data_IF_653017128109
#
_entry.id   IF_653017128109
#
_cell.length_a   1.000
_cell.length_b   1.000
_cell.length_c   1.000
_cell.angle_alpha   90.00
_cell.angle_beta   90.00
_cell.angle_gamma   90.00
#
_symmetry.space_group_name_H-M   'P 1'
#
loop_
_entity.id
_entity.type
_entity.pdbx_description
1 polymer ?
#
# COMPACT_ATOMS: atom_id res chain seq x y z
N UNK A 1 4.19 4.70 30.26
CA UNK A 1 5.35 3.05 29.96
C UNK A 1 4.99 2.47 31.22
N UNK A 2 4.28 1.18 31.05
CA UNK A 2 5.36 0.18 32.57
C UNK A 2 6.30 -0.58 32.04
N UNK A 3 7.02 -1.55 32.34
CA UNK A 3 7.59 -1.67 32.46
C UNK A 3 8.13 -3.37 31.37
N UNK A 4 7.89 -3.73 30.13
CA UNK A 4 7.96 -4.27 29.09
C UNK A 4 9.36 -4.83 28.88
N UNK A 5 9.70 -5.97 28.87
CA UNK A 5 10.29 -7.11 28.42
C UNK A 5 11.63 -6.53 27.56
N UNK A 6 12.57 -5.73 28.19
CA UNK A 6 13.85 -5.27 27.17
C UNK A 6 14.79 -6.32 26.46
N UNK A 7 14.05 -7.18 27.14
CA UNK A 7 15.36 -8.20 26.34
C UNK A 7 15.49 -8.57 24.63
N UNK A 8 14.64 -7.79 23.89
CA UNK A 8 14.21 -7.77 22.68
C UNK A 8 14.74 -6.80 21.65
N UNK A 9 15.88 -6.02 22.25
CA UNK A 9 16.44 -4.58 21.35
C UNK A 9 17.51 -5.37 20.47
N UNK A 10 18.57 -6.28 21.03
CA UNK A 10 19.87 -6.72 20.71
C UNK A 10 20.34 -7.89 20.25
N UNK A 11 18.81 -8.80 20.20
CA UNK A 11 19.59 -10.09 19.36
C UNK A 11 17.86 -10.46 18.87
N UNK A 12 18.37 -10.07 17.59
CA UNK A 12 17.11 -10.20 16.73
C UNK A 12 17.24 -12.02 15.85
N UNK A 13 17.55 -12.80 16.91
CA UNK A 13 17.16 -14.06 16.19
C UNK A 13 15.73 -15.17 15.66
N UNK A 14 15.73 -14.72 14.28
CA UNK A 14 14.49 -14.62 13.66
C UNK A 14 14.07 -16.51 13.73
N UNK A 15 14.84 -17.23 14.06
CA UNK A 15 14.07 -18.29 13.86
C UNK A 15 13.82 -18.63 15.39
N UNK A 16 14.63 -17.93 16.34
CA UNK A 16 13.82 -18.18 17.73
C UNK A 16 12.61 -17.37 18.03
N UNK A 17 12.22 -16.67 17.50
CA UNK A 17 11.07 -15.55 17.29
C UNK A 17 9.91 -16.61 16.39
N UNK A 18 10.39 -17.06 15.43
CA UNK A 18 9.35 -18.18 14.22
C UNK A 18 9.41 -19.37 15.33
N UNK A 19 10.18 -19.68 16.12
CA UNK A 19 9.20 -21.05 17.39
C UNK A 19 8.59 -20.77 18.14
N UNK A 20 9.47 -19.28 18.76
CA UNK A 20 8.02 -18.91 19.66
C UNK A 20 6.71 -18.82 19.28
N UNK A 21 6.85 -18.09 17.86
CA UNK A 21 5.34 -17.31 17.38
C UNK A 21 4.71 -19.05 16.89
N UNK A 22 5.43 -20.27 16.83
CA UNK A 22 4.87 -21.45 16.24
C UNK A 22 4.40 -21.92 17.59
N UNK A 23 4.87 -22.17 18.89
CA UNK A 23 4.21 -22.37 19.82
C UNK A 23 2.76 -21.81 20.59
N UNK A 24 3.07 -20.20 20.76
CA UNK A 24 1.50 -19.34 20.65
C UNK A 24 0.71 -19.45 19.76
N UNK A 25 1.22 -19.63 18.14
CA UNK A 25 0.07 -19.37 17.22
C UNK A 25 -0.53 -21.22 17.59
N UNK A 26 0.05 -22.19 17.95
CA UNK A 26 -0.79 -23.46 17.91
C UNK A 26 -1.85 -23.61 18.82
N UNK A 27 -1.09 -23.15 20.26
CA UNK A 27 -1.95 -22.78 21.40
C UNK A 27 -3.23 -22.10 21.09
N UNK A 28 -3.12 -20.59 20.26
CA UNK A 28 -4.22 -19.66 20.24
C UNK A 28 -5.39 -20.43 19.36
N UNK A 29 -4.75 -21.02 18.47
CA UNK A 29 -6.03 -20.97 17.32
C UNK A 29 -6.48 -22.88 17.81
N UNK A 30 -5.96 -23.07 18.53
CA UNK A 30 -6.54 -24.16 19.16
C UNK A 30 -7.46 -23.80 19.99
N UNK A 31 -7.30 -23.32 21.15
CA UNK A 31 -7.65 -22.84 21.70
C UNK A 31 -9.32 -22.19 21.39
N UNK A 32 -9.43 -21.29 20.55
CA UNK A 32 -10.19 -20.49 19.54
C UNK A 32 -11.19 -21.27 18.80
N UNK A 33 -10.63 -22.41 18.32
CA UNK A 33 -11.49 -23.78 17.61
C UNK A 33 -12.49 -23.80 18.93
N UNK A 34 -12.13 -24.18 20.10
CA UNK A 34 -12.59 -25.10 21.04
C UNK A 34 -13.24 -24.12 21.74
N UNK A 35 -13.56 -23.00 21.64
CA UNK A 35 -14.14 -21.68 22.19
C UNK A 35 -15.67 -21.24 21.12
N UNK A 36 -16.68 -21.09 21.84
CA UNK A 36 -18.17 -21.02 21.05
C UNK A 36 -17.92 -19.14 21.25
N UNK A 37 -18.41 -18.71 19.91
CA UNK A 37 -19.13 -17.30 19.51
C UNK A 37 -19.27 -16.60 21.29
N UNK A 38 -20.07 -17.24 22.16
CA UNK A 38 -20.88 -16.86 23.03
C UNK A 38 -20.23 -16.84 23.96
N UNK A 39 -19.01 -17.66 24.65
CA UNK A 39 -18.25 -17.80 25.64
C UNK A 39 -17.08 -16.21 25.45
N UNK A 40 -17.03 -15.75 24.26
CA UNK A 40 -16.14 -14.54 24.09
C UNK A 40 -16.93 -12.79 25.07
N UNK A 41 -18.42 -13.37 25.57
CA UNK A 41 -19.12 -12.34 25.59
C UNK A 41 -19.17 -13.05 27.78
N UNK A 42 -18.89 -14.30 27.51
CA UNK A 42 -19.41 -14.34 29.11
C UNK A 42 -17.75 -14.07 30.11
N UNK A 43 -16.60 -14.07 29.07
CA UNK A 43 -15.32 -13.89 29.78
C UNK A 43 -14.35 -12.84 28.99
N UNK A 44 -15.58 -11.06 28.79
CA UNK A 44 -14.92 -10.50 28.29
C UNK A 44 -13.64 -9.47 28.69
N UNK A 45 -12.99 -9.43 30.38
CA UNK A 45 -11.76 -8.88 30.45
C UNK A 45 -10.39 -9.75 30.09
N UNK A 46 -10.93 -11.27 30.71
CA UNK A 46 -9.59 -11.85 30.54
C UNK A 46 -9.33 -12.46 29.06
N UNK A 47 -10.43 -11.95 27.96
CA UNK A 47 -10.23 -12.18 26.40
C UNK A 47 -9.76 -10.99 26.04
N UNK A 48 -10.09 -10.10 26.79
CA UNK A 48 -9.21 -8.72 25.52
C UNK A 48 -7.59 -8.62 26.28
N UNK A 49 -7.24 -8.94 27.32
CA UNK A 49 -6.11 -9.19 27.94
C UNK A 49 -5.40 -10.01 26.69
N UNK A 50 -6.17 -10.97 26.52
CA UNK A 50 -5.25 -11.91 25.17
C UNK A 50 -4.97 -11.54 24.16
N UNK A 51 -6.79 -11.10 23.74
CA UNK A 51 -6.41 -10.50 22.14
C UNK A 51 -5.08 -9.26 22.22
N UNK A 52 -5.38 -8.13 23.09
CA UNK A 52 -4.08 -7.52 23.25
C UNK A 52 -2.53 -8.04 23.23
N UNK A 53 -2.65 -9.12 24.24
CA UNK A 53 -1.32 -9.71 23.76
C UNK A 53 -1.08 -10.49 22.85
N UNK A 54 -2.18 -10.98 22.02
CA UNK A 54 -2.01 -11.95 20.63
C UNK A 54 -1.45 -10.71 19.68
N UNK A 55 -2.50 -9.59 19.89
CA UNK A 55 -1.90 -8.53 19.07
C UNK A 55 -0.51 -7.76 19.11
N UNK A 56 0.20 -7.67 20.21
CA UNK A 56 1.59 -7.26 20.70
C UNK A 56 2.55 -8.19 19.93
N UNK A 57 1.87 -9.74 20.01
CA UNK A 57 3.07 -10.62 19.13
C UNK A 57 2.75 -11.04 17.51
N UNK A 58 2.03 -10.52 16.90
CA UNK A 58 1.31 -10.38 15.32
C UNK A 58 1.58 -9.41 14.80
N UNK A 59 1.68 -8.11 15.95
CA UNK A 59 2.45 -6.69 15.48
C UNK A 59 4.03 -6.56 15.41
N UNK A 60 4.60 -7.13 16.11
CA UNK A 60 6.38 -7.19 16.18
C UNK A 60 6.95 -7.68 15.01
N UNK A 61 6.22 -8.41 14.20
CA UNK A 61 7.31 -8.89 12.99
C UNK A 61 7.44 -7.17 11.96
N UNK A 62 6.77 -6.14 11.96
CA UNK A 62 6.68 -5.45 11.51
C UNK A 62 8.05 -4.46 11.12
N UNK A 63 8.98 -4.72 11.90
CA UNK A 63 10.73 -3.73 11.91
C UNK A 63 11.48 -4.95 10.97
N UNK A 64 10.84 -6.09 10.85
CA UNK A 64 11.83 -6.87 10.25
C UNK A 64 12.23 -7.38 9.22
N UNK A 65 12.77 -7.35 7.76
CA UNK A 65 12.65 -7.91 6.53
C UNK A 65 12.05 -9.12 6.34
N UNK A 66 11.86 -9.63 7.27
CA UNK A 66 11.38 -11.33 7.82
C UNK A 66 9.61 -11.85 7.38
N UNK A 67 9.09 -10.36 7.46
CA UNK A 67 7.29 -10.67 6.61
C UNK A 67 7.00 -11.59 6.12
N UNK A 68 7.57 -11.82 4.32
CA UNK A 68 7.53 -12.71 3.79
C UNK A 68 7.93 -14.43 4.46
N UNK A 69 9.00 -14.50 5.22
CA UNK A 69 9.34 -16.02 5.44
C UNK A 69 7.60 -15.92 6.95
N UNK A 70 7.57 -15.46 7.94
CA UNK A 70 6.57 -15.45 8.67
C UNK A 70 5.42 -15.52 8.20
N UNK A 71 5.04 -14.79 6.52
CA UNK A 71 4.00 -14.82 6.39
C UNK A 71 3.33 -16.67 5.52
N UNK A 72 4.66 -16.87 5.17
CA UNK A 72 4.37 -18.03 4.31
C UNK A 72 4.54 -19.48 5.44
N UNK A 73 4.97 -19.09 6.45
CA UNK A 73 5.29 -20.54 7.37
C UNK A 73 3.59 -20.40 8.20
N UNK A 74 3.35 -19.14 8.64
CA UNK A 74 2.21 -19.18 9.57
C UNK A 74 0.92 -19.10 8.42
N UNK A 75 0.82 -18.90 6.91
CA UNK A 75 -0.54 -18.85 6.26
C UNK A 75 -1.38 -19.34 6.81
N UNK A 76 -1.64 -20.43 7.37
CA UNK A 76 -2.94 -21.58 7.32
C UNK A 76 -3.19 -21.21 8.89
N UNK A 77 -2.40 -20.93 10.25
CA UNK A 77 -3.10 -20.55 11.10
C UNK A 77 -3.44 -18.62 10.93
N UNK A 78 -2.95 -18.23 10.47
CA UNK A 78 -3.62 -16.46 10.24
C UNK A 78 -4.90 -16.55 9.30
N UNK A 79 -5.02 -17.99 8.47
CA UNK A 79 -6.30 -17.79 7.72
C UNK A 79 -7.62 -18.40 8.68
N UNK A 80 -6.91 -19.70 9.36
CA UNK A 80 -8.39 -19.35 10.89
C UNK A 80 -8.61 -18.47 11.10
N UNK A 81 -7.42 -17.81 12.23
CA UNK A 81 -7.30 -16.79 12.86
C UNK A 81 -8.30 -15.66 12.45
N UNK A 82 -8.53 -15.41 11.15
CA UNK A 82 -9.06 -14.68 10.26
C UNK A 82 -10.26 -14.76 10.27
N UNK A 83 -10.86 -16.57 9.63
CA UNK A 83 -12.15 -16.73 10.20
C UNK A 83 -13.09 -16.13 11.66
N UNK A 84 -12.04 -16.54 12.38
CA UNK A 84 -12.30 -16.46 14.23
C UNK A 84 -13.11 -15.07 14.62
N UNK A 85 -11.96 -14.38 13.92
CA UNK A 85 -11.75 -12.99 13.90
C UNK A 85 -13.08 -12.04 13.19
N UNK A 86 -13.19 -12.87 12.13
CA UNK A 86 -14.51 -12.26 11.08
C UNK A 86 -15.95 -12.82 12.29
N UNK A 87 -15.71 -14.06 12.63
CA UNK A 87 -17.20 -14.71 13.25
C UNK A 87 -17.42 -14.09 14.64
N UNK A 88 -16.31 -13.61 15.18
CA UNK A 88 -16.59 -12.87 16.45
C UNK A 88 -16.81 -11.34 16.37
N UNK A 89 -16.22 -10.49 15.23
CA UNK A 89 -16.83 -9.60 15.25
C UNK A 89 -18.31 -9.47 14.12
N UNK A 90 -18.84 -10.40 13.67
CA UNK A 90 -20.45 -10.36 13.21
C UNK A 90 -21.47 -10.80 14.28
N UNK A 91 -20.84 -11.56 15.51
CA UNK A 91 -21.53 -11.55 16.69
C UNK A 91 -21.40 -10.46 17.78
N UNK A 92 -20.49 -9.80 17.48
CA UNK A 92 -20.27 -8.46 18.55
C UNK A 92 -20.73 -7.49 18.08
N UNK A 93 -21.31 -7.34 16.53
CA UNK A 93 -22.14 -6.40 16.21
C UNK A 93 -23.72 -6.83 16.53
N UNK A 94 -23.85 -8.20 16.40
CA UNK A 94 -25.53 -7.94 16.55
C UNK A 94 -25.88 -8.47 18.12
N UNK A 95 -25.02 -7.76 19.34
CA UNK A 95 -24.88 -7.22 20.61
C UNK A 95 -25.78 -6.32 20.30
N UNK A 96 -26.73 -5.55 20.98
CA UNK A 96 -27.42 -4.53 21.46
C UNK A 96 -26.67 -3.66 22.26
N UNK A 97 -26.22 -2.55 21.49
CA UNK A 97 -24.61 -2.35 22.25
C UNK A 97 -24.74 -0.82 23.09
N UNK A 98 -24.05 -0.73 24.47
CA UNK A 98 -23.94 0.11 24.92
C UNK A 98 -22.85 -0.07 26.32
N UNK A 99 -22.01 -1.56 26.32
CA UNK A 99 -20.97 -1.58 27.10
C UNK A 99 -19.47 -0.72 26.25
N UNK A 100 -18.89 -0.08 26.78
CA UNK A 100 -17.54 0.38 26.53
C UNK A 100 -16.58 -0.99 26.17
N UNK A 101 -16.85 -2.08 26.93
CA UNK A 101 -16.30 -3.33 26.91
C UNK A 101 -16.40 -3.93 25.08
N UNK A 102 -17.58 -3.86 24.66
CA UNK A 102 -17.88 -4.04 23.30
C UNK A 102 -16.92 -3.44 22.12
N UNK A 103 -17.07 -2.22 22.74
CA UNK A 103 -16.40 -1.06 21.83
C UNK A 103 -14.98 -1.23 22.08
N UNK A 104 -13.78 -1.82 23.19
CA UNK A 104 -12.37 -2.05 23.40
C UNK A 104 -12.73 -3.38 22.35
N UNK A 105 -13.38 -4.61 22.65
CA UNK A 105 -13.32 -5.67 22.21
C UNK A 105 -13.24 -5.55 20.63
N UNK A 106 -13.96 -4.57 19.90
CA UNK A 106 -14.01 -4.49 18.32
C UNK A 106 -12.71 -3.33 17.87
N UNK A 107 -12.38 -2.77 18.87
CA UNK A 107 -10.96 -2.13 18.33
C UNK A 107 -9.86 -3.08 18.43
N UNK A 108 -10.01 -3.59 19.23
CA UNK A 108 -8.89 -5.02 19.08
C UNK A 108 -8.89 -5.92 17.84
N UNK A 109 -10.39 -6.37 17.96
CA UNK A 109 -10.59 -7.28 16.76
C UNK A 109 -10.03 -6.59 15.02
N UNK A 110 -10.55 -4.84 15.16
CA UNK A 110 -10.31 -4.14 14.06
C UNK A 110 -9.13 -4.45 14.02
N UNK A 111 -8.77 -3.82 14.78
CA UNK A 111 -6.69 -3.88 14.48
C UNK A 111 -5.91 -5.37 14.35
N UNK A 112 -6.74 -5.85 15.18
CA UNK A 112 -5.87 -7.45 14.35
C UNK A 112 -5.91 -7.89 13.26
N UNK A 113 -7.16 -7.53 12.46
CA UNK A 113 -7.80 -7.74 11.62
C UNK A 113 -6.74 -6.82 10.25
N UNK A 114 -6.32 -5.52 10.67
CA UNK A 114 -5.58 -4.52 10.02
C UNK A 114 -3.75 -5.51 9.86
N UNK A 115 -3.84 -6.26 10.94
CA UNK A 115 -2.35 -6.31 11.28
C UNK A 115 -2.14 -7.78 10.02
N UNK A 116 -3.22 -8.56 9.88
CA UNK A 116 -3.32 -9.54 8.90
C UNK A 116 -3.17 -8.85 7.32
N UNK A 117 -3.80 -8.05 7.19
CA UNK A 117 -3.65 -6.62 6.05
C UNK A 117 -2.30 -6.77 5.17
N UNK A 118 -1.82 -6.49 6.06
CA UNK A 118 -0.11 -6.43 6.28
C UNK A 118 0.54 -7.95 5.48
N UNK A 119 -0.12 -8.55 5.58
CA UNK A 119 0.51 -10.17 4.97
C UNK A 119 0.10 -10.34 3.93
N UNK A 120 1.19 -10.64 2.54
CA UNK A 120 0.17 -10.34 1.01
C UNK A 120 -0.69 -11.82 0.98
N UNK A 121 -0.37 -12.90 1.24
CA UNK A 121 -1.20 -14.12 1.15
C UNK A 121 -1.94 -14.46 1.80
N UNK A 122 -2.22 -13.79 2.95
CA UNK A 122 -3.34 -13.41 4.09
C UNK A 122 -4.32 -12.38 3.62
N UNK A 123 -3.86 -11.39 3.76
CA UNK A 123 -4.64 -10.17 2.47
C UNK A 123 -5.52 -10.84 1.58
N UNK A 124 -5.05 -11.88 0.09
CA UNK A 124 -5.49 -12.34 -0.77
C UNK A 124 -6.57 -13.67 -0.41
N UNK A 125 -6.47 -14.22 0.97
CA UNK A 125 -7.22 -14.85 1.51
C UNK A 125 -8.69 -14.35 1.84
N UNK A 126 -8.25 -12.79 3.08
CA UNK A 126 -9.37 -12.30 3.54
C UNK A 126 -10.01 -11.48 2.38
N UNK A 127 -9.34 -11.06 1.18
CA UNK A 127 -10.51 -10.27 0.34
C UNK A 127 -12.06 -11.76 -0.08
N UNK A 128 -11.61 -13.04 -0.14
CA UNK A 128 -12.45 -14.22 -0.27
C UNK A 128 -13.76 -14.41 0.71
N UNK A 129 -13.51 -13.39 2.06
CA UNK A 129 -14.24 -13.98 2.91
C UNK A 129 -15.30 -12.73 2.69
N UNK A 130 -16.44 -13.21 1.76
CA UNK A 130 -17.71 -12.59 1.68
C UNK A 130 -17.98 -11.32 3.06
N UNK A 131 -18.39 -11.89 4.06
CA UNK A 131 -19.14 -10.91 4.77
C UNK A 131 -18.24 -10.13 5.93
N UNK A 132 -16.31 -9.76 5.34
CA UNK A 132 -15.79 -8.89 6.03
C UNK A 132 -15.42 -7.80 5.29
N UNK A 133 -15.83 -7.32 4.20
CA UNK A 133 -15.93 -6.06 3.40
C UNK A 133 -17.22 -5.11 4.25
N UNK A 134 -18.46 -6.00 4.23
CA UNK A 134 -19.60 -5.24 4.76
C UNK A 134 -20.14 -5.54 6.31
N UNK A 135 -19.12 -5.98 7.03
CA UNK A 135 -19.10 -6.13 8.52
C UNK A 135 -18.32 -4.58 8.75
N UNK A 136 -17.11 -4.77 8.08
CA UNK A 136 -16.32 -3.22 8.37
C UNK A 136 -17.04 -1.95 7.39
N UNK A 137 -17.68 -2.16 6.84
CA UNK A 137 -17.97 -0.71 6.30
C UNK A 137 -19.48 -0.34 7.21
N UNK A 138 -20.11 -1.70 8.17
CA UNK A 138 -21.49 -1.64 8.96
C UNK A 138 -20.69 -0.61 10.52
N UNK A 139 -19.16 -0.92 10.67
CA UNK A 139 -18.24 -0.30 12.09
C UNK A 139 -18.13 0.94 11.92
N UNK A 140 -18.38 1.48 10.76
CA UNK A 140 -17.70 2.50 10.43
C UNK A 140 -19.15 4.10 10.62
N UNK A 141 -20.00 3.59 10.58
CA UNK A 141 -21.19 4.97 11.00
C UNK A 141 -20.69 5.70 12.59
N UNK A 142 -21.05 7.09 12.16
CA UNK A 142 -21.64 7.79 13.17
C UNK A 142 -20.13 8.55 14.38
N UNK A 143 -18.93 7.95 14.50
CA UNK A 143 -17.94 8.51 15.21
C UNK A 143 -16.93 8.36 14.92
N UNK A 144 -15.42 9.73 14.75
CA UNK A 144 -14.21 9.09 14.35
C UNK A 144 -13.85 8.90 16.20
N UNK A 145 -13.14 7.90 15.87
CA UNK A 145 -12.61 6.97 16.37
C UNK A 145 -11.62 5.83 15.97
N UNK A 146 -10.61 4.84 17.32
CA UNK A 146 -9.75 4.18 16.46
C UNK A 146 -10.07 3.05 15.70
N UNK A 147 -11.37 2.54 15.87
CA UNK A 147 -12.38 1.64 14.77
C UNK A 147 -12.41 1.82 13.69
N UNK A 148 -13.23 3.24 13.66
CA UNK A 148 -13.43 3.70 11.95
C UNK A 148 -12.18 3.91 11.20
N UNK A 149 -10.44 4.64 11.95
CA UNK A 149 -9.47 4.16 11.62
C UNK A 149 -9.12 2.85 11.19
N UNK A 150 -8.69 2.21 11.94
CA UNK A 150 -9.08 0.42 11.52
C UNK A 150 -9.38 -0.26 10.29
N UNK A 151 -10.44 -0.11 10.42
CA UNK A 151 -11.89 -0.40 9.52
C UNK A 151 -11.54 0.34 8.22
N UNK A 152 -11.06 1.68 7.79
CA UNK A 152 -11.03 2.20 6.79
C UNK A 152 -9.73 1.71 6.01
N UNK A 153 -8.31 1.31 7.16
CA UNK A 153 -7.16 1.29 6.52
C UNK A 153 -7.50 -0.62 6.09
N UNK A 154 -8.21 -1.27 7.02
CA UNK A 154 -8.54 -2.87 6.41
C UNK A 154 -9.32 -2.76 5.01
N UNK A 155 -10.26 -2.26 4.58
CA UNK A 155 -10.79 -1.48 3.50
C UNK A 155 -9.82 -1.13 2.50
N UNK A 156 -9.24 -0.10 2.92
CA UNK A 156 -8.12 0.35 1.87
C UNK A 156 -7.22 -0.44 1.06
N UNK A 157 -6.96 -1.59 1.84
CA UNK A 157 -6.54 -2.64 1.25
C UNK A 157 -7.05 -4.10 0.52
N UNK A 158 -8.15 -4.12 0.89
CA UNK A 158 -9.41 -5.28 0.70
C UNK A 158 -10.05 -4.82 -0.78
N UNK A 159 -10.53 -3.50 -0.75
CA UNK A 159 -11.65 -3.22 -1.56
C UNK A 159 -10.71 -2.21 -3.11
N UNK A 160 -11.74 -3.05 -4.03
CA UNK A 160 -11.38 -2.91 -5.64
C UNK A 160 -12.45 -1.23 -6.16
N UNK A 161 -12.20 -0.75 -6.98
CA UNK A 161 -12.88 0.48 -7.92
C UNK A 161 -14.21 0.62 -7.65
N UNK A 162 -14.62 -0.88 -7.60
CA UNK A 162 -15.95 -0.83 -7.99
C UNK A 162 -16.68 -1.06 -6.22
N UNK A 163 -15.88 -1.09 -5.55
CA UNK A 163 -16.51 -1.59 -3.75
C UNK A 163 -16.59 -0.13 -3.88
N UNK A 164 -15.69 0.70 -3.64
CA UNK A 164 -15.64 2.39 -3.50
C UNK A 164 -16.66 3.38 -4.07
N UNK A 165 -16.75 2.73 -5.47
CA UNK A 165 -18.34 3.41 -6.12
C UNK A 165 -19.67 3.18 -5.51
N UNK A 166 -19.49 1.85 -4.42
CA UNK A 166 -21.02 1.74 -3.72
C UNK A 166 -21.07 2.04 -2.52
N UNK A 167 -19.96 2.68 -2.08
CA UNK A 167 -19.96 3.36 -0.62
C UNK A 167 -20.62 4.93 -0.74
N UNK A 168 -21.59 5.15 0.56
CA UNK A 168 -22.59 6.03 0.20
C UNK A 168 -21.78 8.05 0.28
N UNK A 169 -20.58 7.60 1.33
CA UNK A 169 -19.66 8.62 1.67
C UNK A 169 -18.42 8.16 1.38
N UNK A 170 -17.59 8.34 0.42
CA UNK A 170 -16.11 7.83 0.33
C UNK A 170 -15.21 9.16 1.27
N UNK A 171 -16.02 10.53 1.13
CA UNK A 171 -15.01 11.46 1.30
C UNK A 171 -15.02 11.37 3.40
N UNK A 172 -15.68 10.64 3.57
CA UNK A 172 -15.70 9.45 5.31
C UNK A 172 -14.36 9.30 5.25
N UNK A 173 -14.25 7.88 4.02
CA UNK A 173 -12.59 7.58 4.64
C UNK A 173 -11.23 8.65 4.56
N UNK A 174 -11.55 9.53 3.77
CA UNK A 174 -10.26 10.71 3.78
C UNK A 174 -10.33 11.77 5.31
N UNK A 175 -11.62 11.83 5.41
CA UNK A 175 -11.78 12.90 6.26
C UNK A 175 -11.26 12.36 7.71
N UNK A 176 -11.24 10.92 8.27
CA UNK A 176 -10.72 10.29 9.33
C UNK A 176 -9.61 10.36 9.43
N UNK A 177 -8.97 9.82 7.54
CA UNK A 177 -7.36 9.78 7.78
C UNK A 177 -6.87 10.87 7.82
N UNK A 178 -6.86 12.03 7.25
CA UNK A 178 -6.40 13.14 7.68
C UNK A 178 -6.53 13.91 8.49
N UNK A 179 -7.73 13.54 9.58
CA UNK A 179 -7.79 13.96 11.07
C UNK A 179 -6.64 13.32 11.75
N UNK A 180 -6.63 12.61 11.37
CA UNK A 180 -5.63 11.27 12.20
C UNK A 180 -4.09 11.80 11.91
N UNK A 181 -3.72 12.11 10.35
CA UNK A 181 -2.24 12.37 10.18
C UNK A 181 -2.19 13.83 11.13
N UNK A 182 -3.14 14.75 10.70
CA UNK A 182 -3.27 16.01 11.47
C UNK A 182 -2.78 16.05 12.49
N UNK A 183 -3.57 15.56 13.76
CA UNK A 183 -3.19 15.03 14.74
C UNK A 183 -2.03 14.60 15.21
N UNK A 184 -1.20 14.22 14.20
CA UNK A 184 0.39 13.14 14.61
C UNK A 184 1.42 13.85 14.42
N UNK A 185 0.97 14.19 12.86
CA UNK A 185 2.19 15.43 12.42
C UNK A 185 3.53 15.94 12.84
N UNK A 186 3.02 16.39 13.93
CA UNK A 186 3.85 17.95 14.69
C UNK A 186 4.22 17.12 15.93
N UNK A 187 3.58 16.35 16.69
CA UNK A 187 4.43 15.34 17.67
C UNK A 187 5.30 14.05 17.33
N UNK A 188 6.66 14.43 17.69
CA UNK A 188 7.26 13.92 17.70
C UNK A 188 7.51 12.46 18.54
N UNK A 189 6.55 11.87 19.59
CA UNK A 189 6.03 11.11 20.01
C UNK A 189 5.39 10.03 19.49
N UNK A 190 4.86 10.44 18.30
CA UNK A 190 3.93 9.94 17.35
C UNK A 190 4.63 9.81 15.63
N UNK A 191 5.57 9.90 15.76
CA UNK A 191 6.13 9.79 14.42
C UNK A 191 6.20 8.48 13.49
N UNK A 192 6.22 7.17 14.74
CA UNK A 192 6.59 5.91 13.86
C UNK A 192 4.35 5.63 13.30
N UNK A 193 3.58 6.34 14.47
CA UNK A 193 2.47 6.67 14.38
C UNK A 193 2.15 7.28 12.58
N UNK A 194 2.28 8.07 12.70
CA UNK A 194 2.09 9.04 12.04
C UNK A 194 2.74 8.59 10.64
N UNK A 195 4.25 8.15 10.59
CA UNK A 195 4.58 7.59 9.08
C UNK A 195 3.29 6.39 8.88
N UNK A 196 3.20 5.12 9.77
CA UNK A 196 2.23 4.19 8.89
C UNK A 196 0.67 4.70 9.12
N UNK A 197 0.04 5.89 9.31
CA UNK A 197 -0.83 6.55 8.61
C UNK A 197 -0.79 7.25 7.30
N UNK A 198 0.33 7.95 6.50
CA UNK A 198 0.73 7.85 5.28
C UNK A 198 0.90 7.01 4.79
N UNK A 199 1.40 5.43 4.75
CA UNK A 199 1.57 4.56 4.08
C UNK A 199 0.53 3.46 4.44
N UNK A 200 -0.63 4.11 5.08
CA UNK A 200 -2.47 3.45 5.14
C UNK A 200 -3.25 4.26 4.08
N UNK A 201 -2.66 5.38 3.94
CA UNK A 201 -3.21 6.77 2.60
C UNK A 201 -2.71 6.51 1.05
N UNK A 202 -1.42 5.89 1.32
CA UNK A 202 -0.82 5.40 -0.01
C UNK A 202 -1.32 4.11 -0.21
N UNK A 203 -2.08 3.13 -0.20
CA UNK A 203 -3.45 2.20 -0.41
C UNK A 203 -4.00 2.28 -1.04
N UNK A 204 -4.65 3.07 -0.71
CA UNK A 204 -6.07 3.30 -1.34
C UNK A 204 -5.95 4.84 -2.07
N UNK A 205 -5.37 5.94 -2.22
CA UNK A 205 -4.66 6.98 -3.30
C UNK A 205 -4.95 6.32 -4.72
N UNK A 206 -4.70 4.90 -5.00
CA UNK A 206 -4.67 4.55 -6.58
C UNK A 206 -6.12 5.13 -7.07
N UNK A 207 -6.93 4.87 -6.27
CA UNK A 207 -8.59 4.77 -6.30
C UNK A 207 -9.16 6.05 -6.95
N UNK A 208 -9.72 6.70 -7.55
CA UNK A 208 -9.80 7.70 -8.26
C UNK A 208 -10.93 8.54 -8.07
N UNK A 209 -12.00 7.97 -7.13
CA UNK A 209 -12.67 8.58 -6.32
C UNK A 209 -12.13 9.04 -4.85
N UNK A 210 -11.26 8.02 -4.64
CA UNK A 210 -10.94 8.49 -3.33
C UNK A 210 -9.72 9.96 -3.36
N UNK A 211 -9.02 9.82 -4.75
CA UNK A 211 -8.20 11.36 -5.39
C UNK A 211 -8.99 12.53 -5.41
N UNK A 212 -10.42 12.25 -5.62
CA UNK A 212 -10.91 13.41 -5.86
C UNK A 212 -11.20 13.62 -4.75
N UNK A 213 -11.76 13.40 -3.43
CA UNK A 213 -12.05 13.54 -2.19
C UNK A 213 -11.01 13.88 -1.17
N UNK A 214 -9.64 13.57 -1.39
CA UNK A 214 -8.95 13.96 -1.01
C UNK A 214 -8.02 15.44 -1.41
N UNK A 215 -8.19 15.31 -2.59
CA UNK A 215 -7.70 16.88 -3.20
C UNK A 215 -9.40 17.70 -2.63
N UNK A 216 -10.39 17.77 -2.42
CA UNK A 216 -11.42 18.57 -1.95
C UNK A 216 -10.76 18.89 -0.41
N UNK A 217 -10.77 17.82 0.22
CA UNK A 217 -10.12 17.90 1.59
C UNK A 217 -8.82 18.74 2.00
N UNK A 218 -7.99 19.09 0.61
CA UNK A 218 -7.22 19.59 0.49
C UNK A 218 -5.46 19.31 1.35
N UNK A 219 -5.48 17.96 0.73
CA UNK A 219 -4.21 17.13 1.67
C UNK A 219 -2.91 17.60 0.54
N UNK A 220 -3.35 18.10 0.09
CA UNK A 220 -2.23 18.86 -1.18
C UNK A 220 -0.77 19.77 -0.31
N UNK A 221 -1.57 20.65 0.17
CA UNK A 221 -1.02 21.14 1.17
C UNK A 221 0.33 20.51 1.90
N UNK A 222 -0.82 19.81 3.21
CA UNK A 222 -0.24 18.68 3.97
C UNK A 222 1.24 17.92 3.54
N UNK A 223 0.93 17.00 2.57
CA UNK A 223 2.09 16.42 1.90
C UNK A 223 2.99 17.19 1.34
N UNK A 224 2.90 18.42 0.60
CA UNK A 224 4.07 19.35 0.30
C UNK A 224 5.04 19.68 1.77
N UNK A 225 4.20 19.93 3.08
CA UNK A 225 4.70 20.20 3.84
C UNK A 225 5.50 19.03 4.51
N UNK A 226 4.98 17.82 4.14
CA UNK A 226 5.59 16.81 4.74
C UNK A 226 6.77 16.38 3.63
N UNK A 227 6.83 16.85 2.28
CA UNK A 227 8.48 16.94 1.44
C UNK A 227 9.24 18.29 1.81
N UNK A 228 8.22 19.15 2.23
CA UNK A 228 9.84 20.40 2.33
C UNK A 228 10.58 20.28 3.77
N UNK A 229 9.83 20.01 4.61
CA UNK A 229 10.03 20.51 5.90
C UNK A 229 11.20 19.42 6.91
N UNK A 230 12.17 19.94 7.03
CA UNK A 230 13.55 19.12 7.60
C UNK A 230 13.25 18.08 8.68
N UNK A 231 12.13 18.27 9.30
CA UNK A 231 11.99 17.63 10.79
C UNK A 231 11.37 16.16 10.50
N UNK A 232 10.68 15.93 9.30
CA UNK A 232 9.91 15.05 9.19
C UNK A 232 11.18 13.87 8.50
N UNK A 233 10.91 12.25 9.58
CA UNK A 233 12.21 11.86 9.11
C UNK A 233 13.00 11.40 8.00
N UNK A 234 14.41 12.16 7.51
CA UNK A 234 14.25 12.96 6.06
C UNK A 234 13.91 12.10 5.00
N UNK A 235 14.17 10.85 4.95
CA UNK A 235 14.01 9.72 3.90
C UNK A 235 12.60 9.19 4.02
N UNK A 236 12.06 8.72 4.94
CA UNK A 236 11.24 7.70 4.80
C UNK A 236 9.65 8.35 4.74
N UNK A 237 9.53 9.41 5.35
CA UNK A 237 8.20 10.13 5.40
C UNK A 237 8.21 11.09 3.91
N UNK A 238 9.27 11.84 3.29
CA UNK A 238 9.58 12.34 2.15
C UNK A 238 8.96 11.32 0.82
N UNK A 239 9.74 10.14 1.03
CA UNK A 239 9.68 9.30 -0.48
C UNK A 239 8.23 8.57 0.26
N UNK A 240 7.49 8.55 0.44
CA UNK A 240 5.58 8.46 1.03
C UNK A 240 5.20 9.32 0.29
N UNK A 241 5.33 10.51 0.80
CA UNK A 241 4.54 11.54 0.53
C UNK A 241 5.05 11.80 -0.98
N UNK A 242 6.35 11.58 -1.91
CA UNK A 242 6.51 11.89 -3.28
C UNK A 242 5.66 11.35 -3.96
N UNK A 243 5.60 9.74 -3.35
CA UNK A 243 4.41 8.62 -3.88
C UNK A 243 3.00 9.07 -3.83
N UNK A 244 2.39 9.53 -2.56
CA UNK A 244 1.27 10.02 -2.87
C UNK A 244 0.98 11.04 -4.32
N UNK A 245 1.94 12.10 -3.56
CA UNK A 245 2.06 13.35 -4.53
C UNK A 245 1.95 12.75 -6.40
N UNK A 246 2.70 12.09 -6.45
CA UNK A 246 2.67 11.48 -8.00
C UNK A 246 1.54 10.69 -8.03
N UNK A 247 0.55 10.13 -7.25
CA UNK A 247 -0.41 9.06 -7.55
C UNK A 247 -1.55 10.43 -7.26
N UNK A 248 -1.58 11.32 -7.02
CA UNK A 248 -2.38 12.74 -6.89
C UNK A 248 -2.53 13.68 -8.31
N UNK A 249 -1.38 13.90 -8.97
CA UNK A 249 -0.56 13.80 -10.07
C UNK A 249 -1.22 14.13 -11.40
N UNK A 250 -2.09 12.49 -11.39
CA UNK A 250 -3.36 12.30 -12.81
C UNK A 250 -3.98 13.00 -12.41
N UNK A 251 -4.64 14.10 -11.34
CA UNK A 251 -5.81 14.63 -11.39
C UNK A 251 -5.28 15.92 -11.73
N UNK A 252 -5.95 16.96 -12.81
CA UNK A 252 -5.88 18.05 -13.37
C UNK A 252 -5.99 19.32 -12.03
N UNK A 253 -6.46 19.11 -11.19
CA UNK A 253 -6.36 19.91 -9.97
C UNK A 253 -5.78 20.16 -9.24
N UNK A 254 -5.13 18.70 -8.74
CA UNK A 254 -3.81 18.36 -8.17
C UNK A 254 -2.26 18.58 -9.14
N UNK A 255 -2.64 18.14 -9.90
CA UNK A 255 -1.05 18.53 -11.20
C UNK A 255 -1.08 20.02 -11.32
N UNK A 256 -2.28 20.96 -11.28
CA UNK A 256 -1.90 22.48 -11.14
C UNK A 256 -1.62 22.92 -9.94
N UNK A 257 -1.89 22.67 -8.72
CA UNK A 257 -1.45 22.96 -7.43
C UNK A 257 -0.04 23.12 -7.37
N UNK A 258 0.75 21.58 -7.42
CA UNK A 258 1.90 21.08 -7.33
C UNK A 258 2.73 21.62 -8.74
N UNK A 259 2.51 22.01 -9.62
CA UNK A 259 3.66 22.93 -10.81
C UNK A 259 3.65 24.06 -10.30
N UNK A 260 2.59 24.98 -9.73
CA UNK A 260 2.69 26.27 -9.94
C UNK A 260 3.47 26.61 -7.99
N UNK A 261 3.33 25.37 -7.70
CA UNK A 261 4.36 25.42 -6.07
C UNK A 261 5.82 25.67 -6.31
N UNK A 262 6.22 27.09 -6.58
CA UNK A 262 7.50 26.44 -6.20
C UNK A 262 8.33 26.58 -5.27
N UNK A 263 8.12 26.32 -4.24
CA UNK A 263 8.57 25.74 -3.04
C UNK A 263 8.83 24.31 -3.10
N UNK A 264 7.65 23.49 -3.65
CA UNK A 264 7.72 22.37 -4.01
C UNK A 264 8.43 21.97 -4.75
N UNK A 265 8.42 22.84 -5.78
CA UNK A 265 9.39 22.41 -7.35
C UNK A 265 10.97 23.04 -7.18
N UNK A 266 11.29 23.96 -6.21
CA UNK A 266 12.87 24.23 -5.87
C UNK A 266 13.18 23.09 -5.53
N UNK A 267 12.44 22.56 -4.40
CA UNK A 267 13.12 21.21 -3.30
C UNK A 267 13.33 19.85 -3.96
N UNK A 268 12.32 19.59 -5.13
CA UNK A 268 12.10 18.37 -5.68
C UNK A 268 13.69 18.58 -6.51
N UNK A 269 13.84 19.41 -7.13
CA UNK A 269 14.93 19.73 -7.71
C UNK A 269 16.22 19.61 -7.24
N UNK A 270 16.51 20.22 -5.87
CA UNK A 270 17.58 19.75 -4.96
C UNK A 270 17.43 18.22 -5.02
N UNK A 271 16.37 17.55 -4.40
CA UNK A 271 16.88 16.08 -4.10
C UNK A 271 16.73 15.64 -5.66
N UNK A 272 16.44 15.70 -6.69
CA UNK A 272 16.60 14.88 -7.92
C UNK A 272 18.52 15.31 -8.32
N UNK A 273 18.95 16.39 -8.28
CA UNK A 273 20.35 16.87 -7.93
C UNK A 273 21.31 16.17 -6.75
N UNK A 274 21.05 15.49 -5.92
CA UNK A 274 21.70 14.81 -4.70
C UNK A 274 21.59 13.28 -5.14
N UNK A 275 23.75 13.07 -5.04
CA UNK A 275 24.21 11.61 -5.47
C UNK A 275 24.39 11.35 -4.78
N UNK A 276 23.95 11.19 -3.32
CA UNK A 276 24.12 10.33 -2.31
C UNK A 276 23.11 8.61 -2.90
N UNK A 277 23.94 7.49 -2.72
CA UNK A 277 23.89 6.34 -3.29
C UNK A 277 22.64 6.05 -1.54
N UNK A 278 22.82 6.21 -0.26
CA UNK A 278 21.99 5.82 0.18
C UNK A 278 20.52 6.50 0.52
N UNK A 279 20.25 7.61 -0.47
CA UNK A 279 19.17 8.19 -0.85
C UNK A 279 18.63 7.79 -2.00
N UNK A 280 18.69 7.45 -2.74
CA UNK A 280 18.81 6.92 -4.19
C UNK A 280 17.33 6.61 -4.90
N UNK A 281 16.69 6.07 -3.66
CA UNK A 281 14.82 5.92 -3.50
C UNK A 281 14.38 6.90 -3.69
N UNK A 282 14.42 8.04 -2.86
CA UNK A 282 14.15 8.93 -2.42
C UNK A 282 14.08 9.99 -4.14
N UNK A 283 15.85 10.30 -4.50
CA UNK A 283 16.49 10.71 -5.97
C UNK A 283 14.91 10.00 -6.86
N UNK A 284 15.04 9.28 -6.91
CA UNK A 284 13.95 8.32 -8.01
C UNK A 284 12.42 8.92 -8.02
N UNK A 285 12.10 8.65 -6.82
CA UNK A 285 10.30 9.70 -6.47
C UNK A 285 10.61 10.75 -6.98
N UNK A 286 11.53 11.46 -6.45
CA UNK A 286 11.47 12.84 -7.08
C UNK A 286 11.48 13.25 -8.64
N UNK A 287 12.63 12.44 -9.28
CA UNK A 287 12.68 12.77 -10.69
C UNK A 287 11.41 12.04 -11.24
N UNK A 288 10.47 11.04 -10.92
CA UNK A 288 9.29 10.86 -11.99
C UNK A 288 7.88 11.70 -11.29
N UNK A 289 8.15 12.37 -10.00
CA UNK A 289 7.20 13.50 -9.48
C UNK A 289 7.75 15.03 -10.51
N UNK A 290 9.17 14.88 -10.69
CA UNK A 290 9.29 15.97 -11.60
C UNK A 290 9.23 16.06 -12.94
N UNK A 291 9.19 14.57 -13.02
CA UNK A 291 9.28 14.63 -14.67
C UNK A 291 7.91 15.00 -14.96
N UNK A 292 6.43 13.99 -14.51
CA UNK A 292 5.20 14.40 -14.81
C UNK A 292 4.76 15.72 -14.57
N UNK A 293 5.39 16.79 -13.52
CA UNK A 293 4.92 18.05 -13.45
C UNK A 293 5.70 19.03 -14.68
N UNK A 294 7.04 18.83 -15.08
CA UNK A 294 7.18 19.19 -16.49
C UNK A 294 7.35 18.64 -18.13
N UNK A 295 7.14 17.56 -18.02
CA UNK A 295 7.20 17.25 -19.50
C UNK A 295 6.03 16.79 -20.60
N UNK A 296 4.80 17.47 -19.79
CA UNK A 296 3.78 17.87 -20.90
C UNK A 296 3.95 18.61 -22.49
N UNK A 297 5.41 19.07 -22.12
CA UNK A 297 5.84 20.14 -23.24
C UNK A 297 6.75 19.76 -24.10
N UNK A 298 7.40 18.31 -24.04
CA UNK A 298 8.21 17.91 -25.31
C UNK A 298 6.92 16.85 -26.64
N UNK A 299 6.04 16.70 -26.53
CA UNK A 299 5.10 16.70 -28.27
C UNK A 299 5.52 17.03 -28.83
N UNK A 300 6.69 16.38 -29.91
CA UNK A 300 7.24 16.41 -31.15
C UNK A 300 7.18 15.53 -31.80
N UNK A 301 6.33 15.21 -32.58
CA UNK A 301 6.84 14.30 -34.15
C UNK A 301 7.73 13.85 -34.25
N UNK A 302 8.24 12.70 -34.14
CA UNK A 302 9.13 11.71 -34.33
C UNK A 302 8.52 10.74 -35.64
N UNK A 303 8.25 11.84 -37.03
CA UNK A 303 7.62 10.73 -38.08
C UNK A 303 9.26 10.47 -38.53
N UNK A 304 10.03 9.56 -38.23
CA UNK A 304 10.99 8.76 -38.47
C UNK A 304 10.96 7.25 -38.88
N UNK A 305 10.94 6.42 -39.83
CA UNK A 305 10.84 5.34 -39.69
C UNK A 305 11.74 4.49 -38.68
N UNK A 306 11.52 4.32 -37.42
CA UNK A 306 12.44 3.74 -36.64
C UNK A 306 12.57 1.95 -36.92
N UNK A 307 13.81 1.96 -36.85
CA UNK A 307 14.62 0.58 -36.44
C UNK A 307 14.33 0.75 -35.00
N UNK A 308 13.31 -0.05 -34.39
CA UNK A 308 13.58 -0.01 -33.05
C UNK A 308 14.82 -0.62 -32.84
N UNK A 309 15.35 -0.08 -31.46
CA UNK A 309 16.21 -1.05 -30.48
C UNK A 309 16.12 -2.30 -29.98
N UNK A 310 15.09 -2.30 -29.34
CA UNK A 310 13.96 -3.58 -28.79
C UNK A 310 12.58 -3.84 -29.37
N UNK A 311 12.96 -5.07 -29.43
CA UNK A 311 11.08 -5.71 -30.20
C UNK A 311 9.57 -5.36 -28.89
N UNK A 312 10.25 -5.45 -27.57
CA UNK A 312 9.10 -5.68 -26.74
C UNK A 312 10.00 -4.98 -25.00
N UNK A 313 9.45 -3.95 -24.86
CA UNK A 313 9.91 -3.60 -23.45
C UNK A 313 8.81 -3.92 -22.23
N UNK A 314 9.09 -4.56 -21.39
CA UNK A 314 8.59 -5.48 -20.39
C UNK A 314 8.23 -4.25 -18.89
N UNK A 315 6.99 -3.62 -18.53
CA UNK A 315 6.54 -2.94 -17.98
C UNK A 315 5.77 -3.93 -16.75
N UNK A 316 6.28 -3.63 -15.50
CA UNK A 316 6.17 -4.59 -14.40
C UNK A 316 6.08 -4.02 -13.30
N UNK A 317 5.59 -4.22 -11.95
CA UNK A 317 6.12 -3.56 -10.63
C UNK A 317 7.06 -5.01 -10.45
N UNK A 318 7.69 -4.22 -9.32
CA UNK A 318 9.20 -4.81 -9.14
C UNK A 318 9.02 -6.05 -7.94
N UNK A 319 7.70 -5.96 -7.24
CA UNK A 319 7.08 -7.04 -6.43
C UNK A 319 6.83 -8.49 -7.48
N UNK A 320 6.85 -8.33 -8.71
CA UNK A 320 6.39 -9.19 -9.71
C UNK A 320 7.81 -9.32 -10.09
N UNK A 321 9.00 -9.28 -9.97
CA UNK A 321 9.86 -9.51 -10.95
C UNK A 321 10.45 -10.81 -11.10
N UNK A 322 9.80 -11.69 -10.34
CA UNK A 322 10.31 -13.56 -10.80
C UNK A 322 9.38 -13.42 -12.04
N UNK A 323 8.14 -13.64 -12.14
CA UNK A 323 7.57 -13.81 -13.03
C UNK A 323 8.25 -13.21 -14.41
N UNK A 324 8.17 -11.86 -14.31
CA UNK A 324 8.55 -11.15 -15.58
C UNK A 324 9.89 -11.45 -15.77
N UNK A 325 10.84 -11.81 -15.14
CA UNK A 325 12.35 -12.16 -15.46
C UNK A 325 12.28 -13.79 -16.08
N UNK A 326 11.32 -14.48 -16.03
CA UNK A 326 11.07 -15.44 -16.90
C UNK A 326 10.04 -15.77 -18.11
N UNK A 327 9.17 -14.45 -18.05
CA UNK A 327 8.61 -14.01 -19.05
C UNK A 327 9.71 -13.54 -20.15
N UNK A 328 10.41 -12.25 -19.90
CA UNK A 328 11.59 -12.23 -20.37
C UNK A 328 12.77 -12.95 -21.22
N UNK A 329 12.95 -14.22 -20.57
CA UNK A 329 13.68 -15.34 -20.66
C UNK A 329 12.86 -15.81 -22.17
N UNK A 330 11.94 -16.50 -21.63
CA UNK A 330 11.29 -17.21 -22.62
C UNK A 330 11.33 -16.17 -24.09
N UNK A 331 10.82 -15.20 -24.22
CA UNK A 331 10.91 -13.92 -25.71
C UNK A 331 11.87 -13.91 -25.72
N UNK A 332 13.43 -14.17 -24.94
CA UNK A 332 14.67 -13.92 -25.85
C UNK A 332 14.85 -14.89 -26.26
N UNK A 333 14.68 -16.07 -25.54
CA UNK A 333 14.67 -17.31 -26.79
C UNK A 333 14.28 -17.71 -27.63
N UNK A 334 13.01 -17.34 -27.59
CA UNK A 334 12.17 -17.21 -28.93
C UNK A 334 12.52 -16.30 -29.77
N UNK A 335 13.65 -15.31 -29.73
CA UNK A 335 14.79 -14.65 -30.87
C UNK A 335 14.19 -13.08 -30.30
N UNK A 336 13.34 -12.35 -29.54
CA UNK A 336 12.94 -11.01 -29.70
C UNK A 336 14.21 -10.50 -28.63
N UNK A 337 14.29 -9.21 -29.17
CA UNK A 337 15.15 -8.11 -28.34
C UNK A 337 14.32 -7.44 -27.31
N UNK A 338 14.40 -7.90 -26.40
CA UNK A 338 13.28 -7.38 -25.04
C UNK A 338 14.48 -6.52 -23.86
N UNK A 339 14.07 -5.29 -23.63
CA UNK A 339 13.92 -4.49 -22.38
C UNK A 339 13.33 -4.40 -21.48
N UNK A 340 13.80 -4.59 -20.18
CA UNK A 340 13.54 -5.29 -18.42
C UNK A 340 14.14 -4.20 -17.65
N UNK A 341 13.81 -3.33 -16.47
CA UNK A 341 14.37 -2.82 -15.34
C UNK A 341 14.28 -3.70 -14.65
N UNK A 342 16.10 -4.62 -14.50
CA UNK A 342 16.33 -5.60 -13.79
C UNK A 342 17.05 -5.12 -12.52
N UNK A 343 17.77 -3.72 -12.79
CA UNK A 343 18.19 -3.10 -11.72
C UNK A 343 18.05 -1.92 -10.80
N UNK A 344 16.59 -2.20 -10.21
CA UNK A 344 16.10 -1.38 -9.52
C UNK A 344 16.78 -0.41 -8.93
N UNK A 345 17.88 -0.84 -8.29
CA UNK A 345 18.90 0.17 -7.36
C UNK A 345 20.87 0.77 -8.44
N UNK A 346 20.94 -0.31 -9.71
CA UNK A 346 21.76 0.61 -10.19
C UNK A 346 21.42 0.60 -12.04
N UNK A 347 20.22 1.02 -12.27
CA UNK A 347 19.91 1.25 -13.43
C UNK A 347 18.91 2.26 -14.06
N UNK A 348 19.58 3.00 -14.48
CA UNK A 348 18.20 4.01 -15.90
C UNK A 348 17.73 5.07 -14.61
N UNK A 349 17.78 6.64 -14.57
CA UNK A 349 16.92 7.56 -14.30
C UNK A 349 15.93 7.69 -15.07
N UNK A 350 14.27 7.64 -15.10
CA UNK A 350 13.60 8.25 -15.39
C UNK A 350 13.77 8.33 -17.42
N UNK A 351 14.73 9.12 -17.71
CA UNK A 351 15.17 9.09 -19.07
C UNK A 351 15.21 7.71 -19.36
N UNK A 352 15.93 6.91 -18.81
CA UNK A 352 16.33 5.68 -19.65
C UNK A 352 15.09 4.94 -20.01
N UNK A 353 14.09 4.72 -18.61
CA UNK A 353 12.53 3.84 -19.01
C UNK A 353 12.13 4.53 -20.14
N UNK A 354 11.89 6.06 -20.18
CA UNK A 354 11.56 7.34 -21.70
C UNK A 354 11.69 6.67 -22.52
N UNK A 355 13.29 6.44 -22.61
CA UNK A 355 14.24 6.09 -23.93
C UNK A 355 13.84 4.54 -24.00
N UNK A 356 13.86 3.70 -23.27
CA UNK A 356 12.91 2.30 -23.76
C UNK A 356 11.99 2.06 -24.28
N UNK A 357 10.75 2.74 -23.81
CA UNK A 357 9.77 2.66 -24.16
C UNK A 357 9.62 3.53 -25.59
N UNK A 358 10.23 4.44 -26.51
CA UNK A 358 10.12 5.13 -27.62
C UNK A 358 11.26 3.94 -28.31
N UNK A 359 11.86 3.39 -28.00
CA UNK A 359 12.98 2.26 -28.76
C UNK A 359 12.54 1.18 -28.54
N UNK A 360 10.88 0.99 -28.68
CA UNK A 360 10.42 -0.37 -28.33
C UNK A 360 9.57 -0.19 -29.48
N UNK A 361 9.26 -1.63 -29.89
CA UNK A 361 8.16 -2.13 -31.11
C UNK A 361 6.78 -1.84 -29.98
N UNK A 362 6.80 -2.56 -29.22
CA UNK A 362 5.45 -2.92 -28.53
C UNK A 362 6.32 -2.91 -26.41
N UNK A 363 5.01 -2.30 -25.87
CA UNK A 363 4.94 -2.22 -24.41
C UNK A 363 4.21 -3.14 -24.00
N UNK A 364 4.70 -4.10 -23.51
CA UNK A 364 4.38 -5.25 -22.12
C UNK A 364 4.20 -5.22 -20.93
N UNK A 365 2.73 -4.70 -20.67
CA UNK A 365 2.00 -4.25 -19.39
C UNK A 365 2.02 -5.83 -18.75
N UNK A 366 2.35 -5.78 -17.70
CA UNK A 366 2.26 -7.24 -16.60
C UNK A 366 1.09 -6.41 -16.17
N UNK A 367 0.02 -6.80 -16.06
CA UNK A 367 -1.02 -6.40 -15.04
C UNK A 367 -0.82 -7.55 -13.34
N UNK A 368 -1.28 -6.63 -12.71
CA UNK A 368 -1.47 -7.29 -11.08
C UNK A 368 -2.48 -6.02 -9.90
N UNK A 369 -2.42 -6.26 -9.73
CA UNK A 369 -2.67 -5.51 -8.24
C UNK A 369 -1.86 -4.74 -7.89
N UNK A 370 -0.49 -4.91 -7.34
CA UNK A 370 0.68 -4.06 -7.12
C UNK A 370 0.99 -3.44 -8.62
N UNK A 371 1.27 -3.93 -9.50
CA UNK A 371 0.92 -2.82 -10.71
C UNK A 371 -0.20 -1.71 -10.39
N UNK A 372 -1.40 -2.18 -10.28
CA UNK A 372 -2.28 -1.10 -10.38
C UNK A 372 -1.41 0.61 -9.18
N UNK A 373 -1.31 -0.41 -8.39
CA UNK A 373 -0.97 0.40 -6.82
C UNK A 373 0.45 1.15 -6.87
N UNK A 374 0.63 0.86 -7.90
CA UNK A 374 2.21 1.35 -8.26
C UNK A 374 2.01 3.09 -8.69
N UNK A 375 2.17 4.17 -8.39
CA UNK A 375 2.13 5.19 -8.97
C UNK A 375 2.97 5.42 -9.75
N UNK A 376 4.40 4.34 -10.23
CA UNK A 376 5.56 4.65 -10.95
C UNK A 376 5.06 3.71 -12.06
N UNK A 377 4.66 2.46 -12.07
CA UNK A 377 4.00 1.73 -13.33
C UNK A 377 2.58 2.70 -14.05
N UNK A 378 2.28 3.27 -13.49
CA UNK A 378 1.27 4.14 -14.34
C UNK A 378 1.68 4.95 -14.68
N UNK A 379 2.59 5.83 -13.81
CA UNK A 379 3.71 6.97 -15.24
C UNK A 379 3.83 6.27 -16.37
N UNK A 380 4.38 4.88 -15.93
CA UNK A 380 5.19 4.46 -16.81
C UNK A 380 4.00 4.35 -18.52
N UNK A 381 3.12 3.31 -18.45
CA UNK A 381 2.10 2.82 -18.57
C UNK A 381 1.62 4.26 -19.39
N UNK A 382 1.02 5.37 -18.35
CA UNK A 382 0.62 6.33 -19.11
C UNK A 382 1.04 7.17 -20.21
N UNK A 383 2.73 7.42 -19.98
CA UNK A 383 3.91 7.82 -21.11
C UNK A 383 3.72 6.99 -22.53
N UNK A 384 3.85 5.78 -21.85
CA UNK A 384 3.95 4.88 -23.19
C UNK A 384 2.45 5.41 -24.20
N UNK A 385 1.39 4.91 -23.51
CA UNK A 385 -0.19 5.63 -24.21
C UNK A 385 0.03 6.87 -24.83
N UNK A 386 0.90 7.99 -23.95
CA UNK A 386 0.69 9.27 -24.82
C UNK A 386 1.40 9.57 -25.55
N UNK A 387 2.66 8.52 -26.26
CA UNK A 387 3.66 8.15 -27.09
C UNK A 387 3.19 7.28 -28.09
N UNK A 388 1.90 6.98 -27.91
CA UNK A 388 0.94 6.08 -29.31
C UNK A 388 1.98 4.44 -29.20
N UNK A 389 2.55 4.47 -27.98
CA UNK A 389 3.30 2.57 -28.54
C UNK A 389 2.15 1.62 -28.06
N UNK A 390 2.42 0.46 -29.04
CA UNK A 390 1.73 -0.43 -28.91
C UNK A 390 1.85 -0.64 -27.47
N UNK A 391 0.52 -1.24 -26.90
CA UNK A 391 0.48 -1.23 -25.32
C UNK A 391 -0.14 -3.22 -25.50
N UNK A 392 0.99 -4.12 -24.90
CA UNK A 392 0.14 -5.60 -24.75
C UNK A 392 -0.12 -5.67 -23.83
N UNK A 393 -1.58 -6.02 -23.25
CA UNK A 393 -1.87 -6.40 -21.67
C UNK A 393 -1.66 -7.51 -21.65
N UNK A 394 -0.63 -8.09 -20.42
CA UNK A 394 -1.13 -9.57 -19.70
C UNK A 394 -1.43 -9.80 -18.51
N UNK A 395 -1.97 -10.55 -18.06
CA UNK A 395 -2.06 -10.48 -16.57
C UNK A 395 -1.56 -11.52 -15.86
N UNK A 396 -0.81 -11.47 -14.73
CA UNK A 396 0.04 -11.71 -14.52
C UNK A 396 -0.30 -12.50 -13.12
N UNK A 397 -0.86 -11.93 -12.26
CA UNK A 397 -1.80 -12.45 -11.04
C UNK A 397 -2.70 -13.58 -11.51
N UNK A 398 -2.97 -14.24 -10.60
CA UNK A 398 -4.27 -15.55 -10.54
C UNK A 398 -5.30 -14.32 -9.77
N UNK A 399 -6.78 -14.42 -10.93
CA UNK A 399 -8.17 -14.02 -10.39
C UNK A 399 -7.63 -12.46 -10.50
N UNK A 400 -6.85 -12.00 -11.00
CA UNK A 400 -6.62 -10.19 -11.01
C UNK A 400 -7.47 -9.58 -12.12
N UNK A 401 -8.46 -9.12 -11.65
CA UNK A 401 -9.27 -8.32 -12.62
C UNK A 401 -8.68 -6.67 -12.66
N UNK A 402 -7.45 -5.94 -13.80
CA UNK A 402 -8.26 -4.90 -13.97
C UNK A 402 -9.03 -3.95 -14.04
N UNK A 403 -9.03 -3.22 -13.23
CA UNK A 403 -10.31 -1.89 -12.94
C UNK A 403 -9.55 -0.61 -12.77
N UNK A 404 -10.74 0.49 -12.41
CA UNK A 404 -10.03 2.08 -12.07
C UNK A 404 -8.86 2.14 -14.26
N UNK A 405 -7.93 3.26 -13.37
CA UNK A 405 -7.17 3.09 -14.20
C UNK A 405 -6.48 2.39 -15.11
N UNK A 406 -6.61 1.35 -14.90
CA UNK A 406 -5.53 0.31 -15.45
C UNK A 406 -6.46 -0.58 -16.59
N UNK A 407 -7.87 -0.51 -16.32
CA UNK A 407 -8.95 -0.98 -16.82
C UNK A 407 -9.44 -0.38 -18.23
N UNK A 408 -8.65 0.69 -18.12
CA UNK A 408 -8.44 1.65 -19.50
C UNK A 408 -7.70 0.67 -20.34
N UNK A 409 -6.68 0.14 -20.53
CA UNK A 409 -5.25 0.19 -21.38
C UNK A 409 -5.59 -0.93 -21.40
#
# INVERSE_FOLDING_TARGET
MPWFLQWYSDYRDPENFVKILRMLLSEFTAWFTSCQPDTYFQCRSAVNSMIRHLNYFLIRPFESGNLKIISDEFYHDYCKLVLHWSSILSSTLKCPSNAIIVKSATQAIVQTLYNFTLHLNVLSFMKTVSNLIPMLLEITDDKLDEIQLYAYRCLGKMMIETDIKTIANPGKITAVHIEFITNTIDDPKQAERFYSLLESMKNYVQHDQVKVELIKQKVVPLLIKCVVETQFDPVKVQLIALEILLALSFDNNAYCILRQNQILMSHIRVLVGNTNPAESYLQRAAERLLWRLEKEEAIIQSTVLNVHKYDIMISYSHEDQQICFQIQEQLVKDGFRVWIDRDYLRGFIMAGIANAIENSECVLICMSSKYKQSPYCQLEAYYAFERGCRLIPIIIESNYKPDGWLGII
#
